data_IF_897213321049
#
_entry.id   IF_897213321049
#
_cell.length_a   1.000
_cell.length_b   1.000
_cell.length_c   1.000
_cell.angle_alpha   90.00
_cell.angle_beta   90.00
_cell.angle_gamma   90.00
#
_symmetry.space_group_name_H-M   'P 1'
#
loop_
_entity.id
_entity.type
_entity.pdbx_description
1 polymer ?
#
# COMPACT_ATOMS: atom_id res chain seq x y z
N UNK A 1 -55.69 17.19 7.45
CA UNK A 1 -54.75 16.77 8.15
C UNK A 1 -53.38 17.40 6.75
N UNK A 2 -52.50 18.55 7.61
CA UNK A 2 -51.26 19.20 7.36
C UNK A 2 -50.47 18.65 7.06
N UNK A 3 -49.45 18.48 5.52
CA UNK A 3 -47.69 18.10 5.63
C UNK A 3 -47.09 19.28 6.57
N UNK A 4 -46.28 18.81 7.68
CA UNK A 4 -45.28 19.82 8.19
C UNK A 4 -43.96 19.27 8.17
N UNK A 5 -43.24 19.73 7.64
CA UNK A 5 -41.93 19.78 6.94
C UNK A 5 -41.18 19.80 8.64
N UNK A 6 -40.05 18.83 9.04
CA UNK A 6 -39.32 18.47 9.53
C UNK A 6 -38.12 17.75 9.05
N UNK A 7 -37.60 18.33 7.66
CA UNK A 7 -36.69 17.90 6.73
C UNK A 7 -35.84 18.98 6.80
N UNK A 8 -35.98 19.99 7.09
CA UNK A 8 -35.05 20.89 6.87
C UNK A 8 -33.44 21.66 7.91
N UNK A 9 -34.14 20.83 8.96
CA UNK A 9 -33.07 21.48 10.20
C UNK A 9 -31.94 20.25 10.45
N UNK A 10 -31.98 19.05 10.09
CA UNK A 10 -30.69 17.60 10.17
C UNK A 10 -30.18 18.16 9.50
N UNK A 11 -30.25 18.72 7.64
CA UNK A 11 -29.53 18.94 6.69
C UNK A 11 -28.15 19.99 7.24
N UNK A 12 -28.47 20.75 7.83
CA UNK A 12 -27.43 22.02 8.10
C UNK A 12 -26.50 22.23 9.20
N UNK A 13 -26.90 20.94 9.87
CA UNK A 13 -25.47 20.23 11.01
C UNK A 13 -24.03 19.52 9.88
N UNK A 14 -24.51 19.22 9.06
CA UNK A 14 -23.59 18.45 8.28
C UNK A 14 -22.50 19.13 7.52
N UNK A 15 -22.83 20.15 7.22
CA UNK A 15 -21.93 21.19 6.42
C UNK A 15 -20.83 22.15 7.02
N UNK A 16 -20.40 21.82 8.25
CA UNK A 16 -19.07 22.32 8.85
C UNK A 16 -17.73 21.68 9.34
N UNK A 17 -17.67 21.13 8.45
CA UNK A 17 -16.10 20.33 8.46
C UNK A 17 -15.13 20.36 7.17
N UNK A 18 -15.30 21.04 6.29
CA UNK A 18 -14.43 21.37 5.24
C UNK A 18 -13.13 21.87 5.95
N UNK A 19 -11.84 21.57 5.89
CA UNK A 19 -11.09 22.26 6.41
C UNK A 19 -10.18 21.07 5.69
N UNK A 20 -9.37 22.01 4.59
CA UNK A 20 -8.64 21.91 3.66
C UNK A 20 -7.61 20.66 3.83
N UNK A 21 -7.35 19.57 2.73
CA UNK A 21 -6.46 18.44 2.71
C UNK A 21 -5.35 18.96 1.90
N UNK A 22 -4.29 19.39 1.85
CA UNK A 22 -3.58 20.16 0.63
C UNK A 22 -3.35 19.08 -0.19
N UNK A 23 -4.12 19.36 -1.48
CA UNK A 23 -3.65 19.50 -3.22
C UNK A 23 -2.03 18.62 -2.83
N UNK A 24 -2.15 17.56 -3.48
CA UNK A 24 -0.81 17.11 -3.97
C UNK A 24 0.35 18.11 -3.93
N UNK A 25 2.08 17.90 -3.78
CA UNK A 25 2.88 18.45 -3.71
C UNK A 25 2.23 19.04 -5.74
N UNK A 26 2.42 20.32 -5.95
CA UNK A 26 2.69 20.72 -7.58
C UNK A 26 3.86 20.16 -7.59
N UNK A 27 3.84 19.32 -8.93
CA UNK A 27 4.84 19.68 -9.93
C UNK A 27 5.50 20.89 -9.63
N UNK A 28 7.08 20.95 -9.87
CA UNK A 28 7.76 22.05 -10.27
C UNK A 28 7.19 23.40 -10.05
N UNK A 29 8.05 23.97 -8.75
CA UNK A 29 7.90 25.32 -8.05
C UNK A 29 9.28 25.84 -9.32
N UNK A 30 8.85 26.51 -10.36
CA UNK A 30 9.41 27.27 -11.02
C UNK A 30 10.37 28.72 -9.99
N UNK A 31 11.27 28.23 -9.27
CA UNK A 31 12.28 28.62 -8.55
C UNK A 31 13.45 29.66 -10.00
N UNK A 32 12.43 30.79 -10.06
CA UNK A 32 13.57 32.56 -10.75
C UNK A 32 14.61 32.75 -9.51
N UNK A 33 15.62 31.62 -9.60
CA UNK A 33 16.55 32.29 -8.70
C UNK A 33 17.29 33.63 -9.54
N UNK A 34 16.95 35.08 -9.39
CA UNK A 34 18.30 35.58 -9.60
C UNK A 34 19.77 35.49 -9.04
N UNK A 35 20.25 34.70 -9.75
CA UNK A 35 21.74 34.72 -9.79
C UNK A 35 22.43 33.51 -10.40
N UNK A 36 23.00 34.09 -11.77
CA UNK A 36 23.52 32.65 -12.26
C UNK A 36 24.83 32.06 -12.03
N UNK A 37 24.82 30.92 -11.50
CA UNK A 37 25.21 29.69 -11.33
C UNK A 37 24.35 28.62 -11.05
N UNK A 38 24.59 27.84 -12.21
CA UNK A 38 23.40 26.56 -13.25
C UNK A 38 24.30 25.32 -12.44
N UNK A 39 23.57 25.12 -11.26
CA UNK A 39 23.64 23.48 -10.68
C UNK A 39 23.60 22.64 -11.53
N UNK A 40 25.35 21.68 -11.66
CA UNK A 40 24.60 20.49 -12.45
C UNK A 40 23.60 19.46 -12.08
N UNK A 41 23.33 18.92 -13.39
CA UNK A 41 21.67 18.42 -13.68
C UNK A 41 21.54 17.57 -12.32
N UNK A 42 21.18 17.27 -11.51
CA UNK A 42 21.03 16.31 -10.53
C UNK A 42 20.59 14.76 -11.39
N UNK A 43 21.42 14.06 -11.37
CA UNK A 43 21.52 12.45 -12.07
C UNK A 43 20.01 12.11 -11.48
N UNK A 44 19.27 11.15 -12.95
CA UNK A 44 18.27 10.70 -12.32
C UNK A 44 18.69 9.84 -11.17
N UNK A 45 17.36 9.48 -10.08
CA UNK A 45 17.58 8.24 -9.18
C UNK A 45 17.93 7.10 -9.87
N UNK A 46 18.97 6.29 -9.26
CA UNK A 46 19.40 5.00 -9.53
C UNK A 46 18.09 4.01 -10.14
N UNK A 47 18.02 3.37 -11.21
CA UNK A 47 17.08 2.06 -10.88
C UNK A 47 16.92 1.39 -9.69
N UNK A 48 16.06 1.00 -9.31
CA UNK A 48 15.31 0.21 -7.96
C UNK A 48 16.68 -1.09 -7.81
N UNK A 49 17.28 -1.24 -6.61
CA UNK A 49 18.02 -2.19 -6.75
C UNK A 49 17.20 -3.39 -7.05
N UNK A 50 17.13 -4.41 -7.75
CA UNK A 50 15.84 -5.17 -7.73
C UNK A 50 16.37 -6.69 -6.85
N UNK A 51 17.59 -6.18 -5.72
CA UNK A 51 17.35 -7.56 -5.35
C UNK A 51 16.86 -7.25 -3.66
N UNK A 52 16.47 -6.33 -3.16
CA UNK A 52 16.19 -6.01 -1.67
C UNK A 52 14.07 -5.91 -2.05
N UNK A 53 13.99 -6.10 -0.96
CA UNK A 53 12.41 -5.68 -0.57
C UNK A 53 12.15 -4.43 -0.43
N UNK A 54 11.30 -3.95 -0.83
CA UNK A 54 10.63 -2.33 -0.63
C UNK A 54 9.45 -2.47 0.16
N UNK A 55 9.32 -1.47 1.03
CA UNK A 55 7.94 -0.90 1.80
C UNK A 55 6.85 -0.98 0.79
N UNK A 56 6.96 -0.62 -0.15
CA UNK A 56 5.46 -1.14 -1.41
C UNK A 56 4.65 -1.79 -1.12
N UNK A 57 5.93 -3.22 -1.67
CA UNK A 57 5.90 -4.51 -1.88
C UNK A 57 4.92 -5.01 -0.67
N UNK A 58 5.65 -4.67 0.53
CA UNK A 58 5.44 -5.04 1.92
C UNK A 58 3.78 -4.58 2.45
N UNK A 59 3.67 -3.53 1.57
CA UNK A 59 1.91 -2.63 1.92
C UNK A 59 0.66 -3.71 0.89
N UNK A 60 1.23 -3.74 -0.51
CA UNK A 60 0.88 -4.23 -1.20
C UNK A 60 0.41 -5.92 -0.80
N UNK A 61 1.47 -6.46 -0.56
CA UNK A 61 1.54 -8.01 0.14
C UNK A 61 0.89 -7.91 1.28
N UNK A 62 0.96 -6.82 2.33
CA UNK A 62 0.03 -7.10 3.72
C UNK A 62 -1.85 -6.61 3.27
N UNK A 63 -1.64 -5.77 1.81
CA UNK A 63 -3.15 -5.64 1.68
C UNK A 63 -4.22 -6.82 0.95
N UNK A 64 -3.46 -6.82 0.20
CA UNK A 64 -3.99 -7.97 -0.82
C UNK A 64 -3.73 -9.62 -0.39
N UNK A 65 -3.03 -9.57 0.00
CA UNK A 65 -3.17 -11.14 0.87
C UNK A 65 -3.41 -11.75 2.06
N UNK A 66 -4.52 -10.01 2.60
CA UNK A 66 -4.72 -9.75 4.18
C UNK A 66 -5.50 -11.37 4.45
N UNK A 67 -6.11 -11.71 4.02
CA UNK A 67 -7.40 -13.11 4.34
C UNK A 67 -6.25 -14.28 4.38
N UNK A 68 -5.70 -14.42 3.79
CA UNK A 68 -5.06 -15.83 3.54
C UNK A 68 -3.58 -15.33 4.64
N UNK A 69 -3.26 -14.44 5.19
CA UNK A 69 -2.12 -14.53 6.05
C UNK A 69 -2.41 -14.16 7.65
N UNK A 70 -3.87 -13.50 7.54
CA UNK A 70 -3.71 -13.07 8.86
C UNK A 70 -4.31 -14.44 10.12
N UNK A 71 -3.77 -14.09 11.33
CA UNK A 71 -3.62 -15.36 12.37
C UNK A 71 -5.19 -15.81 12.65
N UNK A 72 -6.12 -15.47 12.40
CA UNK A 72 -7.45 -15.75 12.71
C UNK A 72 -7.80 -16.52 11.87
N UNK A 73 -9.04 -17.29 12.23
CA UNK A 73 -9.84 -18.20 10.95
C UNK A 73 -10.90 -17.25 11.03
N UNK A 74 -12.03 -17.19 9.42
CA UNK A 74 -11.37 -18.46 8.44
C UNK A 74 -10.58 -17.71 7.36
N UNK A 75 -9.25 -18.69 6.88
CA UNK A 75 -8.59 -17.65 6.01
C UNK A 75 -9.71 -18.38 4.75
N UNK A 76 -9.29 -17.42 3.77
CA UNK A 76 -9.30 -17.40 2.40
C UNK A 76 -7.74 -17.69 1.60
N UNK A 77 -7.79 -19.11 0.66
CA UNK A 77 -7.16 -19.20 0.20
C UNK A 77 -6.99 -18.23 -1.48
N UNK A 78 -6.10 -17.90 -1.87
CA UNK A 78 -6.14 -16.45 -2.77
C UNK A 78 -6.36 -17.36 -4.25
N UNK A 79 -7.34 -17.04 -4.79
CA UNK A 79 -7.07 -17.66 -6.16
C UNK A 79 -6.20 -17.27 -7.25
N UNK A 80 -6.05 -18.33 -7.83
CA UNK A 80 -4.97 -18.22 -9.05
C UNK A 80 -4.92 -17.27 -9.79
N UNK A 81 -3.59 -15.56 -9.93
CA UNK A 81 -3.87 -14.64 -10.52
C UNK A 81 -4.58 -13.85 -10.22
N UNK A 82 -5.23 -13.89 -8.49
CA UNK A 82 -5.37 -12.87 -7.87
C UNK A 82 -4.72 -11.67 -7.25
N UNK A 83 -4.94 -10.51 -7.39
CA UNK A 83 -4.05 -9.63 -6.88
C UNK A 83 -3.10 -10.21 -5.86
N UNK A 84 -3.54 -10.75 -5.05
CA UNK A 84 -2.12 -11.41 -3.74
C UNK A 84 -1.14 -12.03 -4.50
N UNK A 85 -1.35 -12.94 -5.52
CA UNK A 85 -0.85 -13.49 -6.57
C UNK A 85 0.15 -12.85 -7.06
N UNK A 86 -0.35 -11.67 -7.74
CA UNK A 86 0.29 -10.46 -8.76
C UNK A 86 1.48 -9.70 -7.40
N UNK A 87 1.09 -9.50 -6.67
CA UNK A 87 2.04 -8.88 -5.74
C UNK A 87 3.10 -9.79 -4.97
N UNK A 88 2.89 -11.03 -4.45
CA UNK A 88 3.88 -12.20 -4.29
C UNK A 88 5.16 -11.99 -5.45
N UNK A 89 4.48 -12.10 -6.73
CA UNK A 89 4.75 -12.68 -8.03
C UNK A 89 6.18 -11.16 -8.21
N UNK A 90 5.47 -10.21 -7.62
CA UNK A 90 6.37 -8.91 -7.39
C UNK A 90 7.47 -8.97 -6.76
N UNK A 91 7.78 -9.80 -5.67
CA UNK A 91 8.80 -9.82 -4.83
C UNK A 91 10.10 -10.49 -5.67
N UNK A 92 11.26 -9.93 -5.30
CA UNK A 92 12.37 -10.80 -6.38
C UNK A 92 12.55 -11.83 -5.31
N UNK A 93 12.90 -12.76 -6.63
CA UNK A 93 13.09 -14.36 -6.24
C UNK A 93 11.90 -15.20 -5.30
N UNK A 94 10.86 -14.50 -5.07
CA UNK A 94 9.66 -14.87 -3.95
C UNK A 94 10.10 -15.10 -2.75
N UNK A 95 10.99 -13.43 -2.22
CA UNK A 95 11.65 -14.17 -1.21
C UNK A 95 10.60 -13.32 -0.24
N UNK A 96 9.70 -14.15 0.30
CA UNK A 96 8.65 -13.69 1.38
C UNK A 96 8.88 -13.18 2.76
N UNK A 97 10.22 -13.72 3.10
CA UNK A 97 11.03 -13.85 4.21
C UNK A 97 11.54 -12.14 4.08
N UNK A 98 11.94 -11.76 3.47
CA UNK A 98 12.57 -10.68 3.13
C UNK A 98 11.49 -9.36 3.33
N UNK A 99 10.54 -9.55 2.91
CA UNK A 99 9.32 -8.86 3.04
C UNK A 99 8.74 -9.13 4.35
N UNK A 100 8.68 -10.15 5.19
CA UNK A 100 8.38 -10.33 6.26
C UNK A 100 8.99 -9.62 7.41
N UNK A 101 10.68 -9.31 7.10
CA UNK A 101 11.43 -8.59 7.65
C UNK A 101 11.21 -7.03 8.02
N UNK A 102 10.13 -6.49 7.03
CA UNK A 102 9.81 -5.53 7.05
C UNK A 102 8.43 -4.74 7.87
N UNK A 103 7.94 -6.06 8.08
CA UNK A 103 6.97 -5.76 9.53
C UNK A 103 7.25 -5.29 10.22
N UNK A 104 6.29 -4.35 10.81
CA UNK A 104 6.59 -3.40 12.66
C UNK A 104 5.65 -5.32 13.39
N UNK A 105 6.44 -4.75 14.43
CA UNK A 105 5.86 -5.20 15.26
C UNK A 105 4.77 -5.96 16.01
N UNK A 106 3.57 -4.87 15.22
CA UNK A 106 2.29 -5.00 15.41
C UNK A 106 1.79 -6.56 14.17
N UNK A 107 2.23 -5.58 12.96
CA UNK A 107 2.23 -6.82 12.00
C UNK A 107 2.28 -8.14 12.41
N UNK A 108 3.50 -8.06 12.86
CA UNK A 108 4.15 -9.75 13.25
C UNK A 108 3.22 -10.38 14.18
N UNK A 109 2.68 -9.86 14.74
CA UNK A 109 1.74 -10.48 15.71
C UNK A 109 0.19 -10.65 15.05
N UNK A 110 -0.32 -9.98 14.08
CA UNK A 110 -1.14 -10.09 13.51
C UNK A 110 -1.34 -10.83 12.30
N UNK A 111 -0.36 -11.56 11.99
CA UNK A 111 -0.29 -12.73 10.69
C UNK A 111 0.54 -13.62 10.82
N UNK A 112 -0.23 -14.75 10.40
CA UNK A 112 0.57 -15.85 10.69
C UNK A 112 2.45 -16.18 10.24
N UNK A 113 2.95 -16.39 10.77
CA UNK A 113 4.53 -16.52 10.00
C UNK A 113 4.21 -17.41 9.20
N UNK A 114 4.33 -18.80 8.93
CA UNK A 114 4.36 -19.48 8.24
C UNK A 114 3.45 -19.34 6.86
N UNK A 115 2.24 -19.05 7.13
CA UNK A 115 1.48 -18.68 5.64
C UNK A 115 2.11 -17.54 4.93
N UNK A 116 2.63 -16.40 5.81
CA UNK A 116 3.15 -15.22 5.41
C UNK A 116 4.60 -16.12 4.50
N UNK A 117 5.53 -16.25 5.44
CA UNK A 117 7.37 -16.96 5.06
C UNK A 117 7.21 -17.79 3.81
N UNK A 118 6.42 -19.39 3.89
CA UNK A 118 6.09 -19.91 2.82
C UNK A 118 5.13 -20.22 2.11
N UNK A 119 4.11 -19.77 2.83
CA UNK A 119 2.65 -20.32 2.37
C UNK A 119 2.50 -19.19 1.19
N UNK A 120 2.82 -17.91 0.98
CA UNK A 120 2.57 -17.16 -0.48
C UNK A 120 3.53 -17.63 -1.28
N UNK A 121 4.75 -17.83 -0.82
CA UNK A 121 5.85 -18.22 -1.97
C UNK A 121 5.32 -19.85 -2.51
N UNK A 122 4.96 -20.43 -1.78
CA UNK A 122 4.42 -22.43 -2.24
C UNK A 122 3.50 -22.38 -3.03
N UNK A 123 2.64 -21.39 -3.01
CA UNK A 123 1.16 -21.01 -3.81
C UNK A 123 1.48 -20.34 -4.98
N UNK A 124 2.02 -18.85 -4.81
CA UNK A 124 2.58 -18.28 -6.23
C UNK A 124 3.71 -19.11 -7.10
N UNK A 125 4.31 -19.74 -6.94
CA UNK A 125 5.88 -20.33 -7.78
C UNK A 125 4.21 -20.90 -9.01
N UNK A 126 5.16 -20.51 -9.79
CA UNK A 126 4.47 -21.43 -11.25
C UNK A 126 5.29 -22.83 -11.11
N UNK A 127 4.19 -24.24 -11.02
CA UNK A 127 4.48 -25.10 -11.59
C UNK A 127 4.93 -25.27 -12.96
N UNK A 128 5.70 -25.24 -13.31
CA UNK A 128 6.38 -26.25 -15.04
C UNK A 128 5.52 -27.35 -15.13
#
# INVERSE_FOLDING_TARGET
MVFSNVAGVLFLLLLACSQDVPLLPAAFANDVRPNGIKAPPLAPPPPPNNEECTYAQKMEIVHECRDYIKFQRPITIPRNNSPCYNAVRSVPYLDMVCIYNLLTSIERIMYHQRRFKFGLRNRCWPRL
#
